data_IF_361937569497
#
_entry.id   IF_361937569497
#
_cell.length_a   1.000
_cell.length_b   1.000
_cell.length_c   1.000
_cell.angle_alpha   90.00
_cell.angle_beta   90.00
_cell.angle_gamma   90.00
#
_symmetry.space_group_name_H-M   'P 1'
#
loop_
_entity.id
_entity.type
_entity.pdbx_description
1 polymer ?
#
# COMPACT_ATOMS: atom_id res chain seq x y z
N UNK A 1 -14.67 -8.40 8.69
CA UNK A 1 -13.66 -8.65 8.64
C UNK A 1 -12.61 -9.45 8.40
N UNK A 2 -12.52 -9.29 7.37
CA UNK A 2 -12.10 -10.84 6.57
C UNK A 2 -10.47 -11.76 7.21
N UNK A 3 -11.04 -12.89 7.81
CA UNK A 3 -9.85 -13.45 8.17
C UNK A 3 -9.07 -13.59 6.71
N UNK A 4 -7.60 -14.04 7.10
CA UNK A 4 -6.84 -14.73 5.73
C UNK A 4 -6.89 -16.13 5.81
N UNK A 5 -7.76 -16.32 5.04
CA UNK A 5 -8.28 -18.07 4.88
C UNK A 5 -7.87 -18.63 3.69
N UNK A 6 -7.11 -17.65 2.95
CA UNK A 6 -6.50 -18.34 1.21
C UNK A 6 -5.70 -17.20 0.71
N UNK A 7 -4.68 -18.21 0.32
CA UNK A 7 -3.18 -17.74 0.22
C UNK A 7 -3.12 -18.01 -1.29
N UNK A 8 -2.35 -17.16 -2.01
CA UNK A 8 -1.52 -17.48 -3.32
C UNK A 8 -0.53 -16.86 -3.34
N UNK A 9 0.32 -18.20 -3.94
CA UNK A 9 1.53 -17.85 -4.57
C UNK A 9 2.01 -18.11 -5.04
N UNK A 10 2.88 -17.37 -6.24
CA UNK A 10 3.38 -17.20 -7.54
C UNK A 10 4.83 -17.59 -7.65
N UNK A 11 5.09 -18.37 -8.79
CA UNK A 11 6.56 -18.59 -8.82
C UNK A 11 6.81 -18.74 -10.44
N UNK A 12 7.91 -18.74 -11.07
CA UNK A 12 8.38 -18.88 -11.72
C UNK A 12 9.63 -19.36 -12.00
N UNK A 13 9.59 -20.71 -10.48
CA UNK A 13 10.51 -21.54 -10.72
C UNK A 13 11.90 -20.46 -10.28
N UNK A 14 12.15 -19.16 -9.88
CA UNK A 14 12.97 -18.81 -9.77
C UNK A 14 14.03 -18.26 -8.28
N UNK A 15 14.73 -18.43 -7.61
CA UNK A 15 14.83 -18.70 -6.26
C UNK A 15 13.99 -17.69 -5.26
N UNK A 16 13.59 -16.34 -6.00
CA UNK A 16 12.63 -15.44 -5.22
C UNK A 16 11.24 -15.57 -5.56
N UNK A 17 10.50 -16.42 -6.36
CA UNK A 17 9.62 -17.34 -6.94
C UNK A 17 9.66 -18.27 -5.72
N UNK A 18 10.27 -19.18 -5.64
CA UNK A 18 10.34 -20.30 -4.59
C UNK A 18 10.50 -20.05 -3.64
N UNK A 19 10.90 -18.64 -2.85
CA UNK A 19 11.39 -18.52 -1.40
C UNK A 19 9.44 -17.53 -1.09
N UNK A 20 9.44 -17.48 -2.36
CA UNK A 20 7.47 -16.64 -2.16
C UNK A 20 6.92 -17.76 -1.70
N UNK A 21 7.05 -18.60 -2.63
CA UNK A 21 5.74 -19.99 -2.75
C UNK A 21 6.01 -20.79 -0.44
N UNK A 22 7.28 -20.59 -0.01
CA UNK A 22 7.27 -21.44 1.11
C UNK A 22 7.38 -20.45 1.99
N UNK A 23 7.31 -18.75 1.80
CA UNK A 23 6.65 -18.06 2.88
C UNK A 23 5.33 -17.90 2.77
N UNK A 24 4.53 -18.34 1.72
CA UNK A 24 3.54 -18.53 1.86
C UNK A 24 2.64 -19.66 2.70
N UNK A 25 3.34 -20.87 2.02
CA UNK A 25 3.48 -21.82 3.31
C UNK A 25 3.52 -21.85 4.40
N UNK A 26 4.37 -21.37 4.93
CA UNK A 26 5.18 -20.86 6.38
C UNK A 26 3.45 -19.95 6.91
N UNK A 27 3.40 -19.22 5.99
CA UNK A 27 1.92 -17.93 6.90
C UNK A 27 0.49 -18.94 6.41
N UNK A 28 0.57 -19.76 5.40
CA UNK A 28 -0.73 -20.57 5.28
C UNK A 28 -0.95 -21.88 6.48
N UNK A 29 0.40 -22.60 6.91
CA UNK A 29 0.23 -23.51 8.33
C UNK A 29 0.02 -22.61 9.36
N UNK A 30 0.56 -21.52 9.97
CA UNK A 30 0.37 -20.71 10.48
C UNK A 30 -1.19 -19.96 10.95
N UNK A 31 -1.73 -19.82 9.83
CA UNK A 31 -3.24 -19.01 9.84
C UNK A 31 -4.25 -20.26 9.73
N UNK A 32 -3.98 -21.19 9.52
CA UNK A 32 -4.78 -22.36 9.41
C UNK A 32 -5.72 -22.23 7.66
N UNK A 33 -4.70 -20.80 6.63
CA UNK A 33 -5.38 -21.07 5.49
C UNK A 33 -4.86 -21.82 4.57
N UNK A 34 -5.92 -21.77 3.19
CA UNK A 34 -5.57 -23.11 2.24
C UNK A 34 -4.39 -22.35 1.49
N UNK A 35 -3.45 -23.02 0.98
CA UNK A 35 -2.15 -22.43 -0.29
C UNK A 35 -2.68 -22.90 -1.59
N UNK A 36 -2.96 -21.98 -2.85
CA UNK A 36 -2.29 -22.43 -3.90
C UNK A 36 -1.05 -21.73 -4.59
N UNK A 37 -0.54 -22.71 -4.86
CA UNK A 37 0.73 -22.38 -5.70
C UNK A 37 0.47 -22.00 -7.84
N UNK A 38 0.61 -20.91 -7.78
CA UNK A 38 0.38 -20.75 -9.57
C UNK A 38 1.73 -20.76 -9.90
N UNK A 39 2.00 -21.45 -10.97
CA UNK A 39 2.84 -20.73 -12.48
C UNK A 39 2.23 -20.53 -13.59
N UNK A 40 2.39 -19.36 -14.30
CA UNK A 40 1.83 -18.90 -15.47
C UNK A 40 3.39 -19.27 -16.45
N UNK A 41 2.80 -20.00 -17.47
CA UNK A 41 3.56 -20.20 -18.66
C UNK A 41 3.52 -19.07 -20.10
N UNK A 42 4.14 -17.83 -19.85
CA UNK A 42 3.90 -17.02 -20.91
C UNK A 42 3.78 -17.28 -22.74
N UNK A 43 3.03 -17.40 -23.16
CA UNK A 43 3.35 -17.73 -24.55
C UNK A 43 3.32 -16.62 -25.52
N UNK A 44 4.04 -15.31 -25.13
CA UNK A 44 3.66 -14.19 -25.41
C UNK A 44 5.47 -13.90 -25.32
N UNK A 45 6.06 -14.53 -24.59
CA UNK A 45 7.88 -14.22 -23.77
C UNK A 45 8.62 -14.96 -25.01
N UNK A 46 8.05 -15.87 -25.61
CA UNK A 46 9.37 -16.43 -26.62
C UNK A 46 9.19 -16.02 -27.82
N UNK A 47 9.75 -14.62 -28.04
CA UNK A 47 10.14 -14.68 -29.34
C UNK A 47 11.91 -14.72 -29.30
N UNK A 48 12.37 -15.46 -30.08
CA UNK A 48 13.74 -15.86 -29.83
C UNK A 48 14.10 -14.67 -30.44
N UNK A 49 15.10 -13.96 -29.98
CA UNK A 49 16.11 -13.17 -30.90
C UNK A 49 17.36 -14.26 -31.33
N UNK A 50 17.19 -15.40 -31.59
CA UNK A 50 17.63 -16.29 -32.39
C UNK A 50 17.05 -16.42 -33.52
N UNK A 51 17.08 -16.34 -34.46
CA UNK A 51 16.73 -16.81 -36.08
C UNK A 51 15.15 -18.08 -36.32
N UNK A 52 15.57 -17.47 -37.52
CA UNK A 52 13.66 -17.96 -38.33
C UNK A 52 14.29 -19.95 -38.59
N UNK A 53 14.92 -20.32 -37.67
CA UNK A 53 15.54 -22.54 -37.21
C UNK A 53 15.11 -22.40 -35.79
N UNK A 54 14.53 -21.69 -35.11
CA UNK A 54 14.40 -22.51 -33.78
C UNK A 54 12.39 -22.98 -33.80
N UNK A 55 12.79 -24.41 -33.05
CA UNK A 55 11.30 -24.85 -33.17
C UNK A 55 10.40 -23.98 -32.53
N UNK A 56 8.86 -24.28 -33.18
CA UNK A 56 7.74 -23.41 -32.47
C UNK A 56 7.94 -24.21 -30.74
N UNK A 57 8.13 -23.47 -29.66
CA UNK A 57 7.94 -23.40 -28.34
C UNK A 57 6.11 -24.67 -28.37
N UNK A 58 6.88 -26.07 -27.71
CA UNK A 58 5.84 -26.95 -27.58
C UNK A 58 5.05 -27.01 -26.22
N UNK A 59 3.97 -26.01 -26.03
CA UNK A 59 3.29 -25.09 -24.99
C UNK A 59 2.98 -26.30 -24.37
N UNK A 60 2.44 -27.85 -24.51
CA UNK A 60 1.90 -28.98 -23.70
C UNK A 60 2.52 -29.63 -23.30
N UNK A 61 4.81 -29.72 -24.14
CA UNK A 61 5.58 -29.97 -23.88
C UNK A 61 6.03 -29.15 -22.42
N UNK A 62 6.28 -27.69 -22.36
CA UNK A 62 6.28 -27.10 -21.41
C UNK A 62 4.84 -26.64 -20.06
N UNK A 63 4.82 -27.08 -20.27
CA UNK A 63 3.32 -27.17 -19.72
C UNK A 63 3.29 -28.36 -18.83
N UNK A 64 3.46 -29.58 -18.99
CA UNK A 64 3.78 -30.92 -18.49
C UNK A 64 5.18 -30.94 -17.76
N UNK A 65 6.25 -30.30 -18.14
CA UNK A 65 7.19 -30.07 -17.35
C UNK A 65 7.26 -29.07 -16.54
N UNK A 66 6.46 -27.78 -16.59
CA UNK A 66 6.08 -26.81 -15.47
C UNK A 66 4.76 -27.67 -14.29
N UNK A 67 4.26 -28.91 -14.57
CA UNK A 67 3.52 -28.83 -13.57
C UNK A 67 4.05 -30.00 -13.30
N UNK A 68 5.15 -30.98 -13.70
CA UNK A 68 6.12 -31.81 -13.16
C UNK A 68 7.28 -30.86 -11.71
N UNK A 69 7.46 -30.11 -12.20
CA UNK A 69 8.42 -28.65 -10.86
C UNK A 69 7.54 -28.61 -10.47
N UNK A 70 6.41 -28.25 -10.38
CA UNK A 70 5.32 -27.39 -9.13
C UNK A 70 5.03 -28.51 -8.57
N UNK A 71 4.65 -29.75 -8.60
CA UNK A 71 4.42 -30.99 -7.93
C UNK A 71 5.60 -31.18 -7.19
N UNK A 72 6.87 -31.33 -7.21
CA UNK A 72 7.91 -31.35 -6.86
C UNK A 72 8.16 -30.23 -5.49
N UNK A 73 8.07 -29.01 -6.10
CA UNK A 73 7.73 -27.67 -5.02
C UNK A 73 6.87 -27.88 -3.96
N UNK A 74 5.80 -28.59 -4.36
CA UNK A 74 4.56 -28.96 -3.53
C UNK A 74 4.66 -29.82 -2.68
N UNK A 75 5.48 -30.92 -2.99
CA UNK A 75 6.23 -32.03 -2.09
C UNK A 75 6.99 -31.19 -1.06
N UNK A 76 7.76 -30.49 -1.51
CA UNK A 76 9.00 -30.18 -0.86
C UNK A 76 8.60 -29.09 0.48
N UNK A 77 7.15 -28.21 -0.10
CA UNK A 77 6.32 -27.63 1.11
C UNK A 77 5.92 -28.17 1.68
N UNK A 78 5.11 -29.15 1.29
CA UNK A 78 4.06 -29.97 2.20
C UNK A 78 4.67 -31.05 3.52
N UNK A 79 6.28 -31.29 2.76
CA UNK A 79 7.11 -31.92 3.69
C UNK A 79 7.48 -30.80 5.08
N UNK A 80 7.81 -29.59 4.15
CA UNK A 80 8.78 -28.31 5.45
C UNK A 80 7.49 -27.84 6.17
N UNK A 81 6.60 -27.95 5.90
CA UNK A 81 5.31 -26.89 6.72
C UNK A 81 3.81 -27.54 6.87
N UNK A 82 4.07 -28.96 6.86
CA UNK A 82 2.55 -29.63 7.23
C UNK A 82 1.45 -29.08 6.73
N UNK A 83 1.52 -28.93 5.83
CA UNK A 83 0.00 -28.50 4.93
C UNK A 83 0.27 -29.09 3.47
N UNK A 84 -1.09 -29.28 2.97
CA UNK A 84 -1.21 -29.10 1.80
C UNK A 84 -1.48 -27.88 0.44
N UNK A 85 -0.75 -28.07 -0.49
CA UNK A 85 -0.95 -27.08 -1.42
C UNK A 85 -1.65 -27.47 -2.37
N UNK A 86 -2.75 -27.08 -3.39
CA UNK A 86 -2.94 -26.99 -4.32
C UNK A 86 -2.18 -26.44 -5.58
N UNK A 87 -1.72 -27.08 -6.93
CA UNK A 87 -0.47 -26.60 -7.57
C UNK A 87 -1.41 -26.41 -9.05
N UNK A 88 -1.96 -25.18 -9.70
CA UNK A 88 -1.94 -24.92 -10.59
C UNK A 88 -1.30 -24.24 -11.92
N UNK A 89 -0.89 -24.56 -12.81
CA UNK A 89 -0.10 -23.91 -14.17
C UNK A 89 -1.29 -23.27 -14.81
N UNK A 90 -1.16 -22.23 -15.11
CA UNK A 90 -2.07 -21.62 -16.41
C UNK A 90 -1.14 -21.13 -17.51
N UNK A 91 -1.81 -20.54 -18.51
CA UNK A 91 -0.94 -20.16 -20.17
C UNK A 91 -1.66 -19.07 -20.04
N UNK A 92 -0.65 -17.83 -20.58
CA UNK A 92 -1.33 -16.41 -21.05
C UNK A 92 -0.76 -15.57 -20.45
N UNK A 93 -1.08 -14.32 -20.42
CA UNK A 93 -0.07 -12.81 -19.35
C UNK A 93 -0.11 -13.31 -17.83
N UNK A 94 1.00 -13.35 -17.37
CA UNK A 94 1.11 -13.53 -16.22
C UNK A 94 0.54 -12.46 -15.07
N UNK A 95 0.75 -11.35 -15.53
CA UNK A 95 -0.23 -10.23 -14.93
C UNK A 95 -2.03 -10.47 -14.88
N UNK A 96 -2.50 -10.90 -15.73
CA UNK A 96 -3.65 -10.52 -16.53
C UNK A 96 -4.05 -12.09 -15.40
N UNK A 97 -3.57 -13.12 -15.82
CA UNK A 97 -3.69 -14.45 -14.78
C UNK A 97 -3.80 -14.21 -13.44
N UNK A 98 -2.98 -13.41 -12.82
CA UNK A 98 -2.77 -13.06 -11.23
C UNK A 98 -3.40 -12.56 -10.92
N UNK A 99 -4.31 -11.42 -11.79
CA UNK A 99 -4.89 -10.89 -11.31
C UNK A 99 -6.86 -10.84 -10.76
N UNK A 100 -6.94 -12.01 -11.93
CA UNK A 100 -7.84 -12.61 -11.94
C UNK A 100 -7.92 -14.14 -10.70
N UNK A 101 -6.61 -14.41 -10.91
CA UNK A 101 -6.55 -15.47 -9.59
C UNK A 101 -6.43 -14.68 -8.06
N UNK A 102 -5.79 -13.62 -7.95
CA UNK A 102 -6.23 -12.73 -6.98
C UNK A 102 -7.38 -12.64 -6.04
N UNK A 103 -8.25 -12.03 -6.92
CA UNK A 103 -10.27 -12.16 -6.81
C UNK A 103 -10.31 -12.90 -5.66
N UNK A 104 -10.01 -14.48 -5.73
CA UNK A 104 -10.46 -15.89 -4.96
C UNK A 104 -9.82 -15.96 -3.98
N UNK A 105 -8.81 -15.06 -3.32
CA UNK A 105 -7.77 -15.08 -2.23
C UNK A 105 -7.88 -14.05 -1.73
N UNK A 106 -7.30 -14.01 -0.31
CA UNK A 106 -6.95 -13.19 0.66
C UNK A 106 -5.67 -12.55 0.96
N UNK A 107 -4.82 -13.00 0.64
CA UNK A 107 -3.66 -12.94 0.38
C UNK A 107 -2.59 -13.05 -0.49
N UNK A 108 -1.71 -12.75 -1.46
CA UNK A 108 -1.43 -12.67 -2.77
C UNK A 108 0.43 -12.47 -2.32
N UNK A 109 1.41 -13.90 -2.45
CA UNK A 109 2.41 -13.78 -2.24
C UNK A 109 3.35 -13.94 -3.46
N UNK A 110 4.39 -12.83 -4.10
CA UNK A 110 5.39 -12.59 -4.91
C UNK A 110 6.85 -12.87 -4.55
N UNK A 111 7.58 -13.58 -5.26
CA UNK A 111 9.47 -13.22 -5.37
C UNK A 111 9.33 -11.40 -5.70
N UNK A 112 10.47 -10.54 -5.61
CA UNK A 112 10.65 -9.63 -5.54
C UNK A 112 11.07 -9.47 -7.44
N UNK A 113 12.26 -10.26 -7.70
CA UNK A 113 12.17 -10.63 -9.25
C UNK A 113 12.06 -12.02 -9.63
N UNK A 114 11.97 -12.35 -10.93
CA UNK A 114 11.52 -13.22 -11.70
C UNK A 114 13.12 -13.47 -12.16
N UNK A 115 13.03 -14.75 -13.16
CA UNK A 115 13.60 -15.08 -14.17
C UNK A 115 14.45 -14.20 -15.16
N UNK A 116 13.58 -12.73 -15.35
CA UNK A 116 13.89 -11.65 -16.45
C UNK A 116 15.07 -10.91 -15.85
N UNK A 117 16.16 -11.15 -16.04
CA UNK A 117 17.52 -10.61 -15.44
C UNK A 117 17.95 -8.91 -16.37
N UNK A 118 17.03 -8.34 -15.95
CA UNK A 118 17.06 -7.11 -16.42
C UNK A 118 17.18 -6.31 -15.00
N UNK A 119 18.68 -5.34 -14.91
CA UNK A 119 19.23 -4.77 -14.19
C UNK A 119 18.68 -3.52 -14.20
N UNK A 120 18.03 -2.99 -13.18
CA UNK A 120 17.32 -2.11 -13.25
C UNK A 120 16.64 -2.10 -11.44
N UNK A 121 16.56 -0.76 -10.85
CA UNK A 121 16.45 -0.69 -9.60
C UNK A 121 14.56 -0.70 -9.43
N UNK A 122 14.08 -1.44 -10.05
CA UNK A 122 12.75 -1.87 -9.99
C UNK A 122 12.36 -3.32 -9.94
N UNK A 123 11.47 -3.60 -9.06
CA UNK A 123 10.57 -4.95 -8.72
C UNK A 123 10.56 -5.57 -10.02
N UNK A 124 10.12 -6.62 -10.27
CA UNK A 124 9.68 -7.34 -11.69
C UNK A 124 8.56 -6.35 -12.12
N UNK A 125 8.33 -6.06 -13.06
CA UNK A 125 7.08 -6.19 -14.00
C UNK A 125 5.50 -6.32 -13.89
N UNK A 126 5.70 -7.50 -13.59
CA UNK A 126 4.78 -8.05 -12.94
C UNK A 126 4.10 -7.75 -11.61
N UNK A 127 5.22 -8.13 -10.44
CA UNK A 127 5.25 -7.07 -9.08
C UNK A 127 5.08 -6.13 -9.23
N UNK A 128 5.53 -4.76 -9.71
CA UNK A 128 5.28 -3.71 -9.71
C UNK A 128 3.63 -3.25 -10.23
N UNK A 129 3.29 -3.97 -11.30
CA UNK A 129 1.88 -3.52 -12.00
C UNK A 129 0.85 -4.83 -11.22
N UNK A 130 1.29 -5.64 -10.27
CA UNK A 130 0.32 -6.12 -9.13
C UNK A 130 0.19 -4.90 -7.97
N UNK A 131 1.40 -4.70 -7.68
CA UNK A 131 1.23 -3.50 -6.18
C UNK A 131 0.45 -2.73 -6.64
N UNK A 132 -0.04 -2.16 -7.43
CA UNK A 132 -0.62 -0.85 -8.56
C UNK A 132 -2.23 -1.20 -8.59
N UNK A 133 -2.48 -2.70 -9.11
CA UNK A 133 -3.78 -2.64 -9.93
C UNK A 133 -4.68 -3.93 -8.65
N UNK A 134 -3.67 -5.10 -7.78
CA UNK A 134 -4.19 -6.00 -7.43
C UNK A 134 -5.27 -5.23 -5.97
N UNK A 135 -6.39 -5.72 -5.73
CA UNK A 135 -7.45 -5.22 -4.98
C UNK A 135 -6.99 -6.18 -3.39
N UNK A 136 -6.20 -7.09 -3.45
CA UNK A 136 -5.60 -7.84 -2.46
C UNK A 136 -4.25 -7.49 -1.27
N UNK A 137 -4.36 -7.54 -0.53
CA UNK A 137 -2.83 -7.26 0.12
C UNK A 137 -1.65 -8.21 -0.58
N UNK A 138 -0.87 -8.25 -0.96
CA UNK A 138 0.03 -8.06 -1.80
C UNK A 138 1.71 -8.14 -0.96
N UNK A 139 2.45 -9.29 -0.81
CA UNK A 139 3.21 -9.78 0.11
C UNK A 139 4.35 -9.71 -0.95
N UNK A 140 5.63 -9.12 -0.93
CA UNK A 140 6.62 -9.03 -1.85
C UNK A 140 7.41 -10.05 -0.75
N UNK A 141 8.24 -10.95 -1.18
CA UNK A 141 9.16 -12.00 -0.46
C UNK A 141 10.57 -11.35 -1.30
N UNK A 142 11.60 -11.38 -0.26
CA UNK A 142 13.16 -10.62 -0.20
C UNK A 142 13.94 -11.68 0.43
N UNK A 143 13.56 -12.42 1.36
CA UNK A 143 14.90 -12.95 1.81
C UNK A 143 14.22 -15.40 2.25
N UNK A 144 15.11 -15.66 1.95
CA UNK A 144 14.54 -16.81 2.23
C UNK A 144 13.80 -17.00 4.05
N UNK A 145 12.80 -18.25 3.70
CA UNK A 145 12.35 -18.56 4.91
C UNK A 145 13.33 -19.19 6.10
N UNK A 146 13.27 -17.76 7.38
CA UNK A 146 13.71 -18.40 8.59
C UNK A 146 12.92 -18.15 10.21
N UNK A 147 11.62 -18.72 9.12
CA UNK A 147 10.79 -18.90 10.91
C UNK A 147 9.47 -17.61 11.00
N UNK A 148 8.74 -17.37 11.48
CA UNK A 148 7.46 -16.74 11.89
C UNK A 148 8.13 -15.13 11.71
N UNK A 149 7.12 -14.34 11.24
CA UNK A 149 7.62 -12.91 11.14
C UNK A 149 7.46 -12.54 13.00
N UNK A 150 8.77 -11.96 13.38
CA UNK A 150 9.07 -11.42 14.77
C UNK A 150 9.22 -10.09 14.97
N UNK A 151 9.22 -9.13 14.45
CA UNK A 151 9.96 -7.75 14.25
C UNK A 151 9.25 -7.16 13.06
N UNK A 152 7.88 -7.30 13.50
CA UNK A 152 7.01 -6.42 12.00
C UNK A 152 6.77 -4.88 12.57
N UNK A 153 7.02 -4.38 11.39
CA UNK A 153 7.18 -2.75 11.66
C UNK A 153 5.91 -2.32 10.51
N UNK A 154 5.23 -1.36 10.94
CA UNK A 154 4.46 -0.76 10.36
C UNK A 154 3.71 0.62 10.47
N UNK A 155 4.44 1.65 9.50
CA UNK A 155 4.72 2.82 9.04
C UNK A 155 3.23 3.30 9.05
N UNK A 156 2.55 4.39 9.83
CA UNK A 156 1.32 4.83 9.74
C UNK A 156 1.37 6.24 9.44
N UNK A 157 0.42 6.85 8.79
CA UNK A 157 0.55 8.24 8.65
C UNK A 157 -1.18 8.79 8.59
N UNK A 158 -2.01 7.95 9.80
CA UNK A 158 -3.09 8.25 9.65
C UNK A 158 -4.34 8.14 8.85
N UNK A 159 -3.69 7.67 7.74
CA UNK A 159 -4.99 7.41 6.78
C UNK A 159 -6.01 6.20 6.93
N UNK A 160 -7.15 5.98 6.09
CA UNK A 160 -7.89 4.62 6.08
C UNK A 160 -7.05 3.58 5.85
N UNK A 161 -6.33 3.80 4.98
CA UNK A 161 -5.29 2.83 4.23
C UNK A 161 -3.94 2.00 5.25
N UNK A 162 -3.31 3.10 5.74
CA UNK A 162 -2.47 2.75 7.71
C UNK A 162 -3.41 1.97 8.42
N UNK A 163 -4.35 2.53 8.36
CA UNK A 163 -5.36 1.60 9.19
C UNK A 163 -5.48 0.24 8.94
N UNK A 164 -6.07 0.10 7.68
CA UNK A 164 -6.24 -1.37 6.94
C UNK A 164 -4.79 -1.87 7.05
N UNK A 165 -3.85 -1.65 7.13
CA UNK A 165 -2.40 -2.04 7.41
C UNK A 165 -1.93 -2.80 8.13
N UNK A 166 -2.39 -1.54 9.45
CA UNK A 166 -2.80 -2.12 10.81
C UNK A 166 -3.14 -3.25 11.25
N UNK A 167 -4.55 -3.30 10.93
CA UNK A 167 -5.79 -4.58 10.73
C UNK A 167 -5.20 -5.75 10.17
N UNK A 168 -3.96 -6.00 9.22
CA UNK A 168 -3.60 -6.76 8.00
C UNK A 168 -2.17 -7.31 9.19
N UNK A 169 -1.20 -6.62 10.03
CA UNK A 169 -0.16 -6.59 10.48
C UNK A 169 -0.75 -7.28 11.30
N UNK A 170 -1.69 -6.99 12.22
CA UNK A 170 -1.94 -7.59 13.81
C UNK A 170 -2.69 -8.74 13.51
N UNK A 171 -3.39 -9.32 12.48
CA UNK A 171 -3.61 -10.93 12.14
C UNK A 171 -2.23 -11.61 11.68
N UNK A 172 -1.28 -11.02 10.94
CA UNK A 172 -0.21 -11.82 10.13
C UNK A 172 0.68 -11.65 11.64
N UNK A 173 0.75 -11.43 12.97
CA UNK A 173 1.43 -11.28 13.96
C UNK A 173 0.87 -12.88 15.04
N UNK A 174 1.59 -13.43 15.04
CA UNK A 174 0.91 -14.76 16.26
C UNK A 174 1.06 -14.07 18.15
N UNK A 175 2.55 -13.75 18.57
CA UNK A 175 2.86 -13.54 19.86
C UNK A 175 3.49 -12.63 19.96
N UNK A 176 3.96 -11.81 19.07
CA UNK A 176 5.18 -10.81 18.94
C UNK A 176 4.20 -9.57 18.89
N UNK A 177 4.99 -8.91 19.43
CA UNK A 177 3.99 -7.26 19.38
C UNK A 177 4.57 -6.44 17.98
N UNK A 178 3.75 -5.67 17.64
CA UNK A 178 3.78 -4.82 16.41
C UNK A 178 4.56 -3.32 16.90
N UNK A 179 5.30 -2.96 15.65
CA UNK A 179 5.86 -1.48 16.17
C UNK A 179 5.52 -0.79 15.05
N UNK A 180 4.46 0.02 15.68
CA UNK A 180 3.83 1.00 14.87
C UNK A 180 5.18 2.56 14.94
N UNK A 181 4.95 2.99 13.69
CA UNK A 181 6.63 4.08 13.21
C UNK A 181 5.15 4.95 12.54
N UNK A 182 5.81 6.40 13.34
CA UNK A 182 5.66 7.78 12.53
C UNK A 182 6.16 8.25 12.11
N UNK A 183 6.83 9.07 11.39
CA UNK A 183 7.65 9.41 10.56
C UNK A 183 6.97 11.50 10.75
N UNK A 184 7.32 12.37 11.51
CA UNK A 184 6.71 13.55 11.69
C UNK A 184 7.98 14.54 10.93
N UNK A 185 7.61 14.75 9.86
CA UNK A 185 7.90 16.22 8.75
C UNK A 185 8.69 17.02 9.73
N UNK A 186 9.55 17.55 9.67
CA UNK A 186 10.68 19.10 10.15
C UNK A 186 10.10 19.91 9.74
N UNK A 187 9.19 20.07 8.86
CA UNK A 187 9.01 21.63 8.49
C UNK A 187 8.72 22.80 9.15
N UNK A 188 7.98 22.51 10.16
CA UNK A 188 7.55 22.96 11.03
C UNK A 188 8.74 23.57 12.21
N UNK A 189 9.76 22.50 12.31
CA UNK A 189 10.90 23.14 12.84
C UNK A 189 11.70 23.82 11.95
N UNK A 190 12.02 23.59 11.08
CA UNK A 190 12.98 24.31 10.05
C UNK A 190 12.37 26.19 9.95
N UNK A 191 10.53 26.27 10.24
CA UNK A 191 10.52 27.46 10.20
C UNK A 191 10.24 28.37 11.21
N UNK A 192 10.43 27.36 12.38
CA UNK A 192 10.98 28.27 14.00
C UNK A 192 12.25 28.08 13.91
N UNK A 193 13.15 27.91 13.54
CA UNK A 193 14.79 28.50 12.74
C UNK A 193 15.04 29.52 12.68
N UNK A 194 14.31 29.19 11.61
CA UNK A 194 14.34 30.74 10.63
C UNK A 194 13.71 31.43 10.65
N UNK A 195 12.83 32.00 12.12
CA UNK A 195 12.35 32.89 13.05
C UNK A 195 13.00 33.09 13.63
N UNK A 196 14.48 32.54 14.28
CA UNK A 196 15.02 32.70 15.38
C UNK A 196 14.66 32.64 16.56
N UNK A 197 13.71 31.86 16.68
CA UNK A 197 13.10 31.40 17.75
C UNK A 197 13.86 30.42 18.78
N UNK A 198 14.29 30.86 20.14
CA UNK A 198 15.09 29.72 20.78
C UNK A 198 14.94 28.62 21.23
N UNK A 199 16.37 28.27 20.77
CA UNK A 199 16.67 26.22 21.15
C UNK A 199 15.47 26.14 22.22
N UNK A 200 15.23 26.25 23.32
CA UNK A 200 14.42 25.69 24.15
C UNK A 200 12.69 25.84 23.82
N UNK A 201 12.37 26.91 23.43
CA UNK A 201 11.14 26.83 23.02
C UNK A 201 10.57 26.19 21.27
N UNK A 202 11.94 25.78 20.93
CA UNK A 202 12.02 24.77 20.31
C UNK A 202 12.10 23.09 20.46
N UNK A 203 12.33 23.13 21.85
CA UNK A 203 12.76 21.52 21.79
C UNK A 203 11.08 21.47 22.75
N UNK A 204 10.99 22.06 23.63
CA UNK A 204 9.46 22.27 24.24
C UNK A 204 8.44 22.03 23.50
N UNK A 205 8.08 23.14 21.78
CA UNK A 205 7.35 22.67 21.15
C UNK A 205 7.67 21.17 20.38
N UNK A 206 8.49 20.58 20.17
CA UNK A 206 8.79 19.22 19.96
C UNK A 206 8.18 18.00 20.64
N UNK A 207 8.45 18.01 22.18
CA UNK A 207 7.96 17.50 23.02
C UNK A 207 6.63 17.18 22.96
N UNK A 208 6.07 18.61 22.73
CA UNK A 208 4.16 18.73 22.50
C UNK A 208 4.14 18.01 21.51
N UNK A 209 4.60 18.25 20.28
CA UNK A 209 4.29 17.31 19.13
C UNK A 209 4.73 16.10 18.94
N UNK A 210 5.65 15.40 20.06
CA UNK A 210 5.97 13.95 20.27
C UNK A 210 4.52 13.32 21.20
N UNK A 211 4.52 14.37 22.06
CA UNK A 211 3.59 13.67 22.91
C UNK A 211 1.59 13.80 22.10
N UNK A 212 1.49 14.56 21.63
CA UNK A 212 -0.02 14.85 21.04
C UNK A 212 0.08 13.52 20.02
N UNK A 213 1.08 13.31 18.82
CA UNK A 213 1.20 12.16 18.10
C UNK A 213 0.91 10.95 18.63
N UNK A 214 2.05 10.47 19.95
CA UNK A 214 2.18 9.57 20.89
C UNK A 214 0.42 9.07 21.21
N UNK A 215 -0.04 10.03 21.48
CA UNK A 215 -1.64 10.07 21.99
C UNK A 215 -2.49 9.61 21.00
N UNK A 216 -2.30 10.25 19.91
CA UNK A 216 -3.20 9.82 18.25
C UNK A 216 -3.04 8.51 18.55
N UNK A 217 -1.79 7.62 17.67
CA UNK A 217 -1.60 6.55 18.14
C UNK A 217 -2.09 5.51 18.64
N UNK A 218 -2.44 6.02 19.90
CA UNK A 218 -2.89 5.25 21.17
C UNK A 218 -4.14 5.15 20.82
N UNK A 219 -4.75 6.11 20.50
CA UNK A 219 -6.26 6.57 19.85
C UNK A 219 -7.30 5.83 19.28
N UNK A 220 -5.86 5.82 18.10
CA UNK A 220 -6.08 5.32 16.68
C UNK A 220 -6.50 3.49 17.13
N UNK A 221 -4.98 2.92 17.43
CA UNK A 221 -5.15 1.34 18.22
C UNK A 221 -6.32 0.70 18.99
N UNK A 222 -6.35 1.70 20.22
CA UNK A 222 -7.49 1.55 20.60
C UNK A 222 -9.00 1.47 19.88
N UNK A 223 -9.14 2.53 18.57
CA UNK A 223 -10.75 2.47 18.05
C UNK A 223 -10.71 1.74 16.93
N UNK A 224 -9.63 1.25 16.07
CA UNK A 224 -9.75 0.06 15.69
C UNK A 224 -9.87 -1.50 16.41
N UNK A 225 -9.49 -1.80 17.67
CA UNK A 225 -9.97 -2.07 18.76
C UNK A 225 -8.55 -3.35 19.19
N UNK A 226 -8.04 -3.20 18.56
CA UNK A 226 -6.39 -3.45 18.86
C UNK A 226 -6.19 -3.52 20.13
N UNK A 227 -5.34 -5.18 20.35
CA UNK A 227 -4.65 -4.98 21.83
C UNK A 227 -3.48 -3.90 21.77
N UNK A 228 -3.58 -3.22 22.67
CA UNK A 228 -2.76 -1.73 22.81
C UNK A 228 -0.83 -2.57 23.40
N UNK A 229 -1.41 -3.23 24.47
CA UNK A 229 -0.46 -4.05 25.44
C UNK A 229 0.77 -4.58 24.81
N UNK A 230 0.10 -5.13 23.05
CA UNK A 230 0.95 -5.75 22.33
C UNK A 230 1.67 -4.50 21.12
N UNK A 231 1.68 -3.64 21.39
CA UNK A 231 1.50 -2.22 20.66
C UNK A 231 2.94 -1.54 21.13
N UNK A 232 4.13 -1.48 20.42
CA UNK A 232 5.21 -0.56 20.36
C UNK A 232 5.53 0.03 19.71
N UNK A 233 5.56 1.54 20.45
CA UNK A 233 5.19 3.19 19.20
C UNK A 233 6.57 3.86 19.33
N UNK A 234 6.60 3.85 18.02
CA UNK A 234 8.22 5.08 17.66
C UNK A 234 7.77 5.77 16.88
N UNK A 235 8.72 6.75 17.22
CA UNK A 235 8.56 8.13 16.27
C UNK A 235 9.77 8.34 15.88
N UNK A 236 9.95 9.45 14.95
CA UNK A 236 10.94 10.18 14.72
C UNK A 236 10.89 11.33 13.63
N UNK A 237 11.79 12.46 13.99
CA UNK A 237 11.92 13.47 12.85
C UNK A 237 12.55 13.19 11.46
N UNK A 238 12.43 13.75 10.66
CA UNK A 238 12.82 13.72 9.27
C UNK A 238 11.50 13.19 8.37
N UNK A 239 12.33 13.10 7.04
CA UNK A 239 11.53 12.35 5.67
C UNK A 239 11.08 11.04 5.85
N UNK A 240 9.83 10.89 5.41
CA UNK A 240 9.06 9.76 5.97
C UNK A 240 9.55 8.50 5.36
N UNK A 241 10.89 8.30 4.38
CA UNK A 241 10.92 7.19 3.71
C UNK A 241 12.11 6.67 4.27
N UNK A 242 13.27 7.68 4.51
CA UNK A 242 14.53 7.45 5.60
C UNK A 242 14.50 6.95 6.85
N UNK A 243 13.12 7.88 7.26
CA UNK A 243 13.22 7.80 8.80
C UNK A 243 12.53 6.16 9.09
N UNK A 244 11.60 5.66 7.93
CA UNK A 244 10.92 4.12 8.09
C UNK A 244 12.15 3.06 7.73
N UNK A 245 12.98 3.58 6.49
CA UNK A 245 14.08 2.50 6.78
C UNK A 245 14.81 2.28 7.30
N UNK A 246 15.70 3.35 8.45
CA UNK A 246 16.58 3.66 9.40
C UNK A 246 15.75 2.80 10.52
N UNK A 247 14.44 3.00 10.85
CA UNK A 247 13.76 2.85 11.95
C UNK A 247 13.97 0.97 11.90
N UNK A 248 13.59 0.66 10.87
CA UNK A 248 13.00 -0.91 10.21
C UNK A 248 14.41 -1.60 10.06
N UNK A 249 15.96 -1.49 9.52
CA UNK A 249 17.52 -1.44 10.29
C UNK A 249 17.27 -1.52 11.81
N UNK A 250 17.58 -0.53 12.32
CA UNK A 250 17.39 -0.89 14.13
C UNK A 250 16.74 -1.87 14.55
N UNK A 251 15.66 -2.18 14.25
CA UNK A 251 14.79 -2.75 14.80
C UNK A 251 15.54 -3.92 14.21
N UNK A 252 15.84 -4.39 13.05
CA UNK A 252 16.20 -5.60 12.37
C UNK A 252 14.81 -6.20 11.89
N UNK A 253 13.97 -5.48 11.40
CA UNK A 253 12.74 -5.76 10.58
C UNK A 253 12.65 -6.89 9.62
N UNK A 254 11.97 -7.77 10.32
CA UNK A 254 11.55 -8.90 9.01
C UNK A 254 9.95 -8.98 8.16
N UNK A 255 9.22 -8.01 8.80
CA UNK A 255 8.06 -7.68 7.55
C UNK A 255 7.89 -6.32 7.65
N UNK A 256 7.72 -5.47 6.98
CA UNK A 256 7.51 -4.05 6.79
C UNK A 256 5.88 -4.02 6.08
N UNK A 257 4.62 -3.64 6.84
CA UNK A 257 3.41 -3.58 6.57
C UNK A 257 3.09 -2.27 6.53
N UNK A 258 2.80 -1.97 5.05
CA UNK A 258 2.48 -0.59 4.82
C UNK A 258 1.02 -0.44 3.65
N UNK A 259 0.60 0.48 3.75
CA UNK A 259 -0.62 1.08 2.92
C UNK A 259 0.08 1.21 1.38
N UNK A 260 -1.25 0.97 0.73
CA UNK A 260 -0.46 0.96 -1.15
C UNK A 260 -0.43 2.93 -0.97
N UNK A 261 -1.32 3.71 -0.34
CA UNK A 261 -1.38 5.24 -0.52
C UNK A 261 -1.67 6.06 0.76
N UNK A 262 -0.52 6.82 0.66
CA UNK A 262 -0.71 8.11 1.59
C UNK A 262 -1.35 9.12 1.49
N UNK A 263 -1.49 10.47 2.27
CA UNK A 263 -1.76 11.30 2.28
C UNK A 263 -1.81 12.28 0.89
N UNK A 264 -1.16 12.10 0.19
CA UNK A 264 -0.89 13.01 -1.25
C UNK A 264 -1.32 12.32 -2.57
N UNK A 265 -1.74 10.69 -2.55
CA UNK A 265 -2.33 10.05 -3.92
C UNK A 265 -3.84 10.14 -3.62
N UNK A 266 -3.74 11.28 -4.75
CA UNK A 266 -4.83 12.05 -5.50
C UNK A 266 -5.57 10.52 -6.75
N UNK A 267 -4.57 9.69 -6.91
CA UNK A 267 -4.96 8.39 -8.29
C UNK A 267 -4.62 7.25 -7.61
N UNK A 268 -5.76 6.41 -7.37
CA UNK A 268 -6.18 5.16 -6.81
C UNK A 268 -5.17 3.96 -7.34
N UNK A 269 -4.30 4.40 -8.55
CA UNK A 269 -3.78 3.48 -9.53
C UNK A 269 -2.12 3.22 -9.16
N UNK A 270 -1.51 4.14 -8.50
CA UNK A 270 -0.40 4.52 -8.15
C UNK A 270 0.10 4.40 -6.99
N UNK A 271 1.05 3.29 -6.76
CA UNK A 271 1.83 2.98 -5.44
C UNK A 271 2.34 4.06 -4.85
N UNK A 272 1.66 4.75 -3.55
CA UNK A 272 2.46 6.05 -2.89
C UNK A 272 3.64 6.31 -3.12
N UNK A 273 4.07 7.14 -3.04
CA UNK A 273 5.80 8.30 -3.00
C UNK A 273 6.30 7.21 -1.64
N UNK A 274 6.14 7.06 -0.64
CA UNK A 274 6.58 6.93 0.36
C UNK A 274 6.57 5.07 0.72
N UNK A 275 5.23 4.74 0.26
CA UNK A 275 5.38 2.92 0.61
C UNK A 275 6.11 2.36 -0.85
N UNK A 276 6.17 3.27 -2.20
CA UNK A 276 6.87 2.59 -3.55
C UNK A 276 8.62 3.01 -2.88
N UNK A 277 9.39 3.93 -2.62
CA UNK A 277 10.24 4.24 -2.46
C UNK A 277 11.22 3.12 -0.77
N UNK A 278 10.14 2.91 0.04
CA UNK A 278 10.18 2.17 1.15
C UNK A 278 10.37 0.90 0.45
N UNK A 279 9.41 0.03 -0.58
CA UNK A 279 9.24 -1.22 -1.31
C UNK A 279 10.96 -0.92 -1.74
N UNK A 280 11.32 -0.11 -2.32
CA UNK A 280 12.36 -0.66 -3.46
C UNK A 280 14.12 -0.76 -2.74
N UNK A 281 13.74 -0.23 -1.21
CA UNK A 281 15.04 0.22 -0.46
C UNK A 281 14.98 -0.75 0.97
N UNK A 282 13.55 -1.62 1.00
CA UNK A 282 13.75 -1.95 2.05
C UNK A 282 14.59 -3.34 1.93
N UNK A 283 15.61 -3.88 2.77
CA UNK A 283 16.51 -5.11 3.04
C UNK A 283 15.04 -6.54 3.37
N UNK A 284 13.84 -6.30 4.42
CA UNK A 284 13.22 -7.31 4.32
C UNK A 284 11.72 -7.21 3.77
N UNK A 285 11.32 -8.27 4.03
CA UNK A 285 9.72 -8.52 3.15
C UNK A 285 8.96 -7.43 3.43
N UNK A 286 8.20 -7.36 2.56
CA UNK A 286 6.81 -6.09 2.70
C UNK A 286 5.42 -6.51 1.98
N UNK A 287 4.89 -6.25 2.77
CA UNK A 287 3.28 -6.18 2.51
C UNK A 287 2.62 -5.00 2.31
N UNK A 288 2.37 -4.74 1.14
CA UNK A 288 1.53 -3.59 0.68
C UNK A 288 -0.41 -4.05 0.69
N UNK A 289 -0.92 -3.37 1.39
CA UNK A 289 -2.47 -3.06 1.68
C UNK A 289 -2.82 -2.38 1.02
N UNK A 290 -3.95 -2.99 0.15
CA UNK A 290 -4.33 -1.64 -0.99
C UNK A 290 -6.03 -1.13 0.08
N UNK A 291 -6.28 0.22 -0.19
CA UNK A 291 -7.07 0.64 0.32
C UNK A 291 -8.62 -0.23 0.78
N UNK A 292 -9.25 -0.30 1.52
CA UNK A 292 -10.74 -0.85 1.76
C UNK A 292 -11.20 -0.26 0.86
N UNK A 293 -12.31 -1.00 0.41
CA UNK A 293 -13.72 -0.74 -0.60
C UNK A 293 -14.51 0.02 0.60
N UNK A 294 -15.12 1.11 0.79
CA UNK A 294 -15.97 1.55 1.56
C UNK A 294 -16.87 0.58 0.63
N UNK A 295 -17.61 -0.53 1.68
CA UNK A 295 -19.33 -0.99 1.28
C UNK A 295 -20.01 0.11 1.55
N UNK A 296 -19.66 0.55 0.02
CA UNK A 296 -21.48 1.58 -0.11
C UNK A 296 -22.84 0.52 0.55
N UNK A 297 -23.03 0.84 1.93
CA UNK A 297 -24.08 0.16 2.67
C UNK A 297 -25.10 0.91 1.47
N UNK A 298 -25.91 -0.19 0.66
CA UNK A 298 -27.16 0.37 -0.01
C UNK A 298 -28.05 1.51 0.64
N UNK A 299 -27.78 2.72 0.17
CA UNK A 299 -28.77 3.40 0.84
C UNK A 299 -30.18 3.18 0.33
N UNK A 300 -30.42 2.97 2.02
CA UNK A 300 -31.86 2.57 2.29
C UNK A 300 -32.50 3.68 2.12
N UNK A 301 -33.43 3.48 1.09
CA UNK A 301 -34.37 4.37 0.48
C UNK A 301 -35.24 4.64 1.71
N UNK A 302 -35.33 5.10 2.69
CA UNK A 302 -35.51 5.52 4.20
C UNK A 302 -36.15 7.04 3.55
N UNK A 303 -37.21 7.40 3.20
CA UNK A 303 -37.77 8.03 3.22
C UNK A 303 -37.68 9.58 3.45
N UNK A 304 -36.96 10.36 2.59
CA UNK A 304 -37.16 12.03 2.21
C UNK A 304 -38.67 12.21 2.57
N UNK A 305 -39.35 12.41 3.59
CA UNK A 305 -41.01 13.12 4.09
C UNK A 305 -40.24 15.31 4.43
N UNK A 306 -40.16 15.60 3.50
CA UNK A 306 -40.07 17.24 3.84
C UNK A 306 -40.91 17.26 4.63
N UNK A 307 -40.19 17.63 5.77
CA UNK A 307 -41.14 18.69 6.96
C UNK A 307 -40.57 19.96 6.76
N UNK A 308 -41.83 20.48 6.00
CA UNK A 308 -41.86 21.86 5.90
C UNK A 308 -42.07 22.55 7.35
N UNK A 309 -40.63 22.97 7.72
CA UNK A 309 -40.63 24.30 8.90
C UNK A 309 -40.54 25.33 8.05
N UNK A 310 -42.00 26.35 8.20
CA UNK A 310 -42.10 26.96 7.10
C UNK A 310 -41.58 28.76 8.49
N UNK A 311 -40.84 28.60 9.41
CA UNK A 311 -40.71 29.48 10.28
C UNK A 311 -38.98 30.11 9.98
N UNK A 312 -38.20 29.62 9.11
CA UNK A 312 -36.68 29.38 9.18
C UNK A 312 -36.34 30.63 8.13
N UNK A 313 -37.14 30.55 7.18
CA UNK A 313 -37.01 31.12 5.70
C UNK A 313 -37.29 32.77 6.42
N UNK A 314 -38.28 33.15 6.87
CA UNK A 314 -38.73 34.51 7.13
C UNK A 314 -37.36 35.32 7.46
N UNK A 315 -36.59 34.56 8.84
CA UNK A 315 -35.38 35.75 9.48
C UNK A 315 -33.94 35.53 8.22
N UNK A 316 -33.98 34.90 7.51
CA UNK A 316 -32.78 35.61 6.44
C UNK A 316 -32.75 36.19 5.31
N UNK A 317 -34.60 36.38 5.02
CA UNK A 317 -35.07 37.61 4.03
C UNK A 317 -34.81 39.08 4.81
N UNK A 318 -34.85 39.07 6.44
CA UNK A 318 -34.58 40.79 7.07
C UNK A 318 -33.42 40.77 7.00
N UNK A 319 -32.48 39.91 7.31
CA UNK A 319 -31.24 39.92 7.45
C UNK A 319 -30.50 40.58 5.68
N UNK A 320 -30.81 39.88 4.67
CA UNK A 320 -30.17 40.46 3.80
C UNK A 320 -30.72 41.72 3.05
N UNK A 321 -32.15 42.35 3.04
CA UNK A 321 -32.41 43.71 3.08
C UNK A 321 -32.14 44.68 4.09
N UNK A 322 -31.27 44.18 5.08
CA UNK A 322 -30.73 45.08 6.44
C UNK A 322 -29.33 46.05 5.56
N UNK A 323 -28.43 44.58 4.99
CA UNK A 323 -27.53 44.99 4.41
C UNK A 323 -27.37 45.44 3.10
N UNK A 324 -28.05 45.85 2.09
CA UNK A 324 -28.24 46.50 0.81
C UNK A 324 -28.69 47.76 0.82
N UNK A 325 -28.84 47.98 2.40
CA UNK A 325 -29.79 50.06 2.90
C UNK A 325 -28.56 50.52 3.14
N UNK A 326 -27.35 49.68 3.06
CA UNK A 326 -25.87 50.25 3.65
C UNK A 326 -24.78 50.91 2.84
N UNK A 327 -25.17 50.39 1.57
CA UNK A 327 -23.88 50.29 0.46
C UNK A 327 -24.43 51.57 -0.40
N UNK A 328 -25.09 52.34 -0.66
CA UNK A 328 -25.17 53.82 -1.03
C UNK A 328 -25.41 54.87 -0.89
N UNK A 329 -23.82 55.41 -0.89
CA UNK A 329 -23.51 56.75 -1.18
C UNK A 329 -21.95 56.51 -1.23
N UNK A 330 -21.46 57.36 -2.36
CA UNK A 330 -20.09 58.33 -2.57
C UNK A 330 -19.15 57.01 -2.92
N UNK A 331 -18.49 57.48 -4.31
CA UNK A 331 -18.32 58.93 -4.72
C UNK A 331 -18.06 58.34 -6.31
N UNK A 332 -18.01 58.98 -7.23
CA UNK A 332 -17.50 58.96 -9.06
C UNK A 332 -15.78 59.22 -8.92
N UNK A 333 -15.57 58.68 -9.83
CA UNK A 333 -14.22 59.21 -10.38
C UNK A 333 -13.38 58.24 -10.85
N UNK A 334 -13.40 58.10 -12.30
CA UNK A 334 -11.81 57.61 -13.32
C UNK A 334 -12.07 56.55 -13.82
N UNK A 335 -12.16 56.49 -15.38
CA UNK A 335 -11.80 55.95 -16.17
C UNK A 335 -10.44 56.21 -16.98
N UNK A 336 -9.39 55.40 -17.07
CA UNK A 336 -8.29 55.41 -18.15
C UNK A 336 -8.30 54.49 -18.45
N UNK A 337 -7.99 53.63 -20.05
CA UNK A 337 -8.04 52.67 -20.61
C UNK A 337 -6.78 52.21 -20.69
N UNK A 338 -6.47 50.95 -20.82
CA UNK A 338 -5.22 51.02 -21.39
C UNK A 338 -5.13 49.30 -21.90
N UNK A 339 -5.56 49.81 -23.66
CA UNK A 339 -5.53 48.60 -24.58
C UNK A 339 -3.95 48.20 -24.97
N UNK A 340 -3.84 47.22 -25.44
CA UNK A 340 -2.96 46.58 -26.40
C UNK A 340 -1.71 46.06 -26.04
N UNK A 341 -1.02 44.41 -26.61
CA UNK A 341 -1.07 44.21 -27.52
C UNK A 341 -1.00 42.41 -27.58
N UNK A 342 -1.56 42.17 -28.46
CA UNK A 342 -0.89 40.22 -28.85
C UNK A 342 0.18 40.78 -30.12
N UNK A 343 0.89 39.89 -29.98
CA UNK A 343 1.96 39.59 -30.40
C UNK A 343 2.69 38.10 -30.82
N UNK A 344 2.23 37.43 -31.58
CA UNK A 344 2.37 36.25 -32.31
C UNK A 344 3.74 36.13 -32.78
N UNK A 345 4.59 34.61 -32.53
CA UNK A 345 6.27 34.64 -33.47
C UNK A 345 5.85 33.29 -33.50
N UNK A 346 5.79 32.47 -34.82
CA UNK A 346 6.44 30.89 -34.95
C UNK A 346 7.78 31.22 -35.49
N UNK A 347 8.20 30.44 -35.78
CA UNK A 347 9.37 29.69 -36.09
C UNK A 347 10.38 30.05 -36.14
N UNK A 348 11.43 29.48 -35.76
CA UNK A 348 12.62 28.34 -36.60
C UNK A 348 13.29 27.25 -35.79
#
# INVERSE_FOLDING_TARGET
MTTITSILAATDFSVDGNNAAHRAAQLAHELGARLRILHVLNASGSKPLRGWFSPKPDLDLDAAQARDALRRLAVEISSAHDLTASVEVAVGDPFEILVQASEQVDLVVLGRRGQGRLTGWLEGRTVDRMLRTCRRPVLVIRKSVQGPYRRVLVPIDFTATSDAALRVADRLRRETGLHLFHAIESHREAVLRDADVPEHVIRETRLMEEGEINARMRRKVARLGLDSTRMNYALAHGQPVRSTLRHAERLAADLIVAGRHGRSSLRSYLLGSVSGRVLSEASCDMLIVPQPRETSSPLTAETLTPALNSETCLHNAALAKSAAAHAGASTQGHWIHNKARFVSRRAS
#
